data_IF_892255012953
#
_entry.id   IF_892255012953
#
_cell.length_a   1.000
_cell.length_b   1.000
_cell.length_c   1.000
_cell.angle_alpha   90.00
_cell.angle_beta   90.00
_cell.angle_gamma   90.00
#
_symmetry.space_group_name_H-M   'P 1'
#
loop_
_entity.id
_entity.type
_entity.pdbx_description
1 polymer ?
#
# COMPACT_ATOMS: atom_id res chain seq x y z
N UNK A 1 0.70 36.47 46.41
CA UNK A 1 0.99 35.10 46.26
C UNK A 1 -0.59 34.28 46.07
N UNK A 2 -0.57 33.63 44.93
CA UNK A 2 0.21 32.94 43.70
C UNK A 2 -0.67 32.53 42.76
N UNK A 3 -0.47 33.20 41.49
CA UNK A 3 -0.96 33.01 40.25
C UNK A 3 -0.55 32.01 39.18
N UNK A 4 -1.03 30.68 39.05
CA UNK A 4 -0.82 29.66 38.23
C UNK A 4 -2.16 29.06 37.26
N UNK A 5 -1.96 29.83 35.62
CA UNK A 5 -1.04 28.97 35.00
C UNK A 5 -2.39 27.76 34.48
N UNK A 6 -2.73 28.39 33.07
CA UNK A 6 -3.18 27.90 31.76
C UNK A 6 -2.66 26.61 31.65
N UNK A 7 -3.42 25.60 31.21
CA UNK A 7 -3.51 24.21 30.76
C UNK A 7 -4.14 24.71 29.14
N UNK A 8 -3.42 24.40 28.11
CA UNK A 8 -3.64 24.82 26.81
C UNK A 8 -3.79 23.34 26.59
N UNK A 9 -4.51 22.42 26.04
CA UNK A 9 -4.96 21.28 25.80
C UNK A 9 -5.06 21.59 24.17
N UNK A 10 -3.85 21.48 23.40
CA UNK A 10 -3.68 21.44 22.15
C UNK A 10 -4.14 20.52 21.62
N UNK A 11 -5.12 21.21 20.29
CA UNK A 11 -6.04 20.29 19.74
C UNK A 11 -5.21 19.14 18.75
N UNK A 12 -5.66 18.26 18.59
CA UNK A 12 -5.65 16.83 17.65
C UNK A 12 -5.12 17.45 16.55
N UNK A 13 -3.84 18.14 16.21
CA UNK A 13 -2.99 18.56 15.06
C UNK A 13 -3.73 17.08 13.65
N UNK A 14 -4.87 17.50 13.20
CA UNK A 14 -4.91 16.66 11.84
C UNK A 14 -3.90 16.15 11.39
N UNK A 15 -2.89 15.34 11.34
CA UNK A 15 -1.16 15.01 10.75
C UNK A 15 -2.07 14.15 9.86
N UNK A 16 -2.27 14.87 8.65
CA UNK A 16 -2.48 14.40 7.01
C UNK A 16 -1.12 14.80 6.58
N UNK A 17 0.09 13.72 6.98
CA UNK A 17 1.48 13.15 6.61
C UNK A 17 0.62 11.44 6.10
N UNK A 18 0.03 11.91 4.80
CA UNK A 18 0.90 10.89 3.90
C UNK A 18 2.26 10.92 3.69
N UNK A 19 2.92 10.33 4.78
CA UNK A 19 4.64 10.90 4.10
C UNK A 19 4.65 9.70 2.78
N UNK A 20 4.57 10.39 1.50
CA UNK A 20 5.57 9.99 0.56
C UNK A 20 5.68 10.92 0.05
N UNK A 21 6.92 11.89 0.29
CA UNK A 21 7.68 12.31 -0.30
C UNK A 21 8.52 12.10 -1.52
N UNK A 22 8.25 10.89 -1.84
CA UNK A 22 8.88 9.87 -3.17
C UNK A 22 8.49 10.53 -4.48
N UNK A 23 8.99 10.86 -5.15
CA UNK A 23 8.17 11.08 -6.96
C UNK A 23 8.69 9.81 -7.67
N UNK A 24 7.24 9.01 -7.76
CA UNK A 24 7.11 8.24 -8.58
C UNK A 24 7.48 8.59 -10.07
N UNK A 25 9.02 7.51 -10.81
CA UNK A 25 9.56 7.48 -11.57
C UNK A 25 9.07 6.75 -12.63
N UNK A 26 9.57 6.78 -13.84
CA UNK A 26 9.08 5.50 -14.98
C UNK A 26 10.19 4.37 -14.55
N UNK A 27 9.76 3.51 -14.32
CA UNK A 27 10.72 2.25 -14.46
C UNK A 27 10.14 1.46 -12.65
N UNK A 28 9.64 2.41 -12.35
CA UNK A 28 9.24 1.77 -10.73
C UNK A 28 7.83 1.30 -10.71
N UNK A 29 8.38 0.11 -9.57
CA UNK A 29 6.44 -0.69 -9.53
C UNK A 29 6.11 0.27 -8.37
N UNK A 30 4.52 0.15 -8.41
CA UNK A 30 3.80 1.11 -7.84
C UNK A 30 2.59 0.12 -7.62
N UNK A 31 1.97 0.67 -6.40
CA UNK A 31 0.66 0.00 -6.35
C UNK A 31 -0.27 0.79 -7.22
N UNK A 32 -1.18 0.22 -8.05
CA UNK A 32 -2.35 0.52 -8.68
C UNK A 32 -3.81 0.32 -8.32
N UNK A 33 -4.99 0.91 -8.63
CA UNK A 33 -5.88 0.81 -8.42
C UNK A 33 -6.39 0.96 -9.88
N UNK A 34 -7.34 -0.72 -10.70
CA UNK A 34 -7.76 -0.67 -11.49
C UNK A 34 -9.05 -0.67 -11.68
N UNK A 35 -9.49 -1.11 -10.43
CA UNK A 35 -11.38 -1.22 -10.35
C UNK A 35 -11.75 0.66 -11.14
N UNK A 36 -13.05 0.74 -11.01
CA UNK A 36 -13.61 1.57 -11.66
C UNK A 36 -14.01 2.54 -10.62
N UNK A 37 -14.26 3.70 -10.39
CA UNK A 37 -14.44 4.93 -8.81
C UNK A 37 -16.07 3.93 -8.60
N UNK A 38 -16.76 3.55 -9.28
CA UNK A 38 -17.84 2.76 -8.88
C UNK A 38 -18.09 1.31 -8.84
N UNK A 39 -17.13 0.97 -8.74
CA UNK A 39 -16.76 -0.78 -8.00
C UNK A 39 -17.21 -0.57 -7.11
N UNK A 40 -17.98 -2.02 -6.40
CA UNK A 40 -18.50 -2.38 -5.45
C UNK A 40 -16.90 -3.07 -3.94
N UNK A 41 -15.70 -3.03 -4.99
CA UNK A 41 -14.53 -3.57 -4.62
C UNK A 41 -13.55 -2.68 -5.03
N UNK A 42 -12.34 -2.62 -4.59
CA UNK A 42 -11.09 -2.28 -5.25
C UNK A 42 -9.86 -2.77 -5.23
N UNK A 43 -9.72 -3.26 -6.85
CA UNK A 43 -8.78 -4.02 -7.00
C UNK A 43 -7.31 -3.25 -7.23
N UNK A 44 -6.59 -3.42 -6.45
CA UNK A 44 -5.66 -3.17 -6.67
C UNK A 44 -4.03 -4.20 -7.67
N UNK A 45 -3.31 -3.76 -8.07
CA UNK A 45 -2.45 -4.62 -8.56
C UNK A 45 -1.33 -3.92 -8.60
N UNK A 46 0.08 -4.75 -8.43
CA UNK A 46 1.42 -4.23 -8.73
C UNK A 46 1.28 -3.70 -10.11
N UNK A 47 1.84 -2.71 -10.31
CA UNK A 47 2.23 -2.24 -11.99
C UNK A 47 3.62 -1.52 -12.17
N UNK A 48 4.16 -1.95 -13.33
CA UNK A 48 5.26 -0.91 -13.59
C UNK A 48 5.04 0.69 -13.86
N UNK A 49 5.70 1.53 -13.57
CA UNK A 49 5.30 2.99 -14.39
C UNK A 49 6.17 2.80 -16.10
N UNK A 50 5.43 3.11 -16.68
CA UNK A 50 6.28 3.44 -18.66
C UNK A 50 6.36 4.83 -19.09
N UNK A 51 5.25 5.43 -18.40
CA UNK A 51 5.35 7.06 -18.89
C UNK A 51 4.95 7.85 -17.95
N UNK A 52 5.11 8.72 -17.79
CA UNK A 52 4.19 10.09 -16.76
C UNK A 52 4.14 11.23 -17.87
N UNK A 53 2.39 11.32 -18.11
CA UNK A 53 1.88 12.17 -18.83
C UNK A 53 1.84 13.47 -18.14
N UNK A 54 2.46 14.33 -18.83
CA UNK A 54 2.64 15.98 -17.79
C UNK A 54 1.49 16.72 -18.27
N UNK A 55 0.43 16.59 -19.01
CA UNK A 55 -0.21 17.49 -19.70
C UNK A 55 -1.32 17.22 -18.69
N UNK A 56 -1.75 15.43 -19.12
CA UNK A 56 -3.09 15.12 -18.35
C UNK A 56 -2.77 14.48 -16.66
N UNK A 57 -1.78 14.78 -16.12
CA UNK A 57 -1.58 14.15 -14.57
C UNK A 57 -1.59 12.63 -14.72
N UNK A 58 -1.44 11.85 -16.02
CA UNK A 58 -1.89 10.53 -15.74
C UNK A 58 -1.00 9.86 -16.24
N UNK A 59 -0.28 8.71 -15.11
CA UNK A 59 0.62 7.41 -15.09
C UNK A 59 0.19 6.51 -16.12
N UNK A 60 0.76 6.19 -17.17
CA UNK A 60 1.02 4.95 -17.93
C UNK A 60 1.77 4.00 -17.41
N UNK A 61 1.05 2.84 -16.83
CA UNK A 61 1.74 1.73 -16.36
C UNK A 61 1.39 0.21 -17.38
N UNK A 62 2.04 -0.49 -16.87
CA UNK A 62 2.17 -1.62 -17.43
C UNK A 62 2.10 -2.94 -16.13
N UNK A 63 1.23 -4.21 -16.37
CA UNK A 63 0.74 -5.14 -15.49
C UNK A 63 1.74 -6.17 -16.10
N UNK A 64 2.98 -6.35 -14.72
CA UNK A 64 4.16 -7.39 -15.23
C UNK A 64 3.79 -8.87 -14.85
N UNK A 65 2.05 -9.26 -14.50
CA UNK A 65 2.65 -10.74 -14.48
C UNK A 65 2.49 -11.16 -16.12
N UNK A 66 3.36 -12.46 -16.13
CA UNK A 66 3.32 -13.28 -17.05
C UNK A 66 2.15 -13.84 -17.48
N UNK A 67 1.40 -13.39 -18.32
CA UNK A 67 0.10 -14.01 -18.65
C UNK A 67 0.43 -15.34 -19.14
N UNK A 68 -0.40 -16.61 -18.63
CA UNK A 68 -0.14 -17.90 -18.89
C UNK A 68 0.20 -19.09 -20.12
N UNK A 69 -0.56 -17.77 -20.99
CA UNK A 69 -0.28 -17.87 -22.52
C UNK A 69 0.74 -17.25 -23.03
N UNK A 70 1.13 -17.56 -24.05
CA UNK A 70 2.49 -17.26 -25.29
C UNK A 70 1.88 -16.25 -26.30
N UNK A 71 0.54 -15.44 -25.86
CA UNK A 71 -0.17 -14.54 -26.35
C UNK A 71 -0.69 -13.50 -25.53
N UNK A 72 -0.07 -13.74 -24.07
CA UNK A 72 -0.21 -12.64 -23.03
C UNK A 72 0.10 -11.59 -23.45
N UNK A 73 -0.81 -10.48 -23.70
CA UNK A 73 -0.10 -9.14 -24.28
C UNK A 73 -0.33 -8.48 -22.62
N UNK A 74 0.82 -8.10 -22.40
CA UNK A 74 0.90 -7.52 -20.79
C UNK A 74 0.00 -5.81 -20.96
N UNK A 75 -0.95 -5.84 -19.56
CA UNK A 75 -1.99 -5.51 -19.90
C UNK A 75 -1.70 -3.96 -19.47
N UNK A 76 -1.91 -2.72 -20.27
CA UNK A 76 -1.19 -1.17 -20.06
C UNK A 76 -2.50 -1.08 -19.42
N UNK A 77 -2.55 0.17 -18.77
CA UNK A 77 -3.55 1.08 -17.83
C UNK A 77 -2.99 2.79 -18.27
N UNK A 78 -3.93 3.95 -18.15
CA UNK A 78 -3.53 5.04 -17.65
C UNK A 78 -4.31 5.39 -17.40
N UNK A 79 -3.90 6.03 -15.78
CA UNK A 79 -4.37 6.14 -14.38
C UNK A 79 -4.09 7.61 -14.11
N UNK A 80 -5.22 8.17 -13.30
CA UNK A 80 -4.53 9.18 -12.47
C UNK A 80 -3.37 9.02 -11.30
N UNK A 81 -2.92 10.24 -11.10
CA UNK A 81 -1.95 9.58 -9.46
C UNK A 81 -2.59 9.57 -8.30
N UNK A 82 -3.84 9.58 -8.54
CA UNK A 82 -4.97 9.21 -7.26
C UNK A 82 -4.97 7.84 -6.98
N UNK A 83 -4.81 7.47 -8.18
CA UNK A 83 -4.96 5.78 -8.34
C UNK A 83 -3.60 5.13 -7.98
N UNK A 84 -2.38 5.83 -7.91
CA UNK A 84 -1.13 5.37 -7.53
C UNK A 84 -0.94 5.02 -6.58
N UNK A 85 0.42 4.55 -5.97
CA UNK A 85 0.86 4.55 -4.36
C UNK A 85 2.08 4.08 -4.83
N UNK A 86 2.93 4.83 -4.44
CA UNK A 86 4.74 4.71 -4.33
C UNK A 86 4.77 3.46 -3.37
N UNK A 87 5.67 2.11 -3.44
CA UNK A 87 5.91 1.14 -2.92
C UNK A 87 7.31 2.27 -2.16
N UNK A 88 7.37 1.80 -0.89
CA UNK A 88 8.62 2.01 0.24
C UNK A 88 9.82 1.48 -0.79
N UNK A 89 11.11 1.96 -0.98
CA UNK A 89 12.46 1.45 -1.60
C UNK A 89 13.04 0.23 -0.40
N UNK A 90 13.42 -0.73 -1.15
CA UNK A 90 13.91 -2.00 -0.64
C UNK A 90 15.60 -1.09 -0.40
N UNK A 91 15.92 -0.30 -1.03
CA UNK A 91 17.30 0.36 -1.04
C UNK A 91 16.96 1.24 0.52
N UNK A 92 16.14 1.30 1.02
CA UNK A 92 16.11 2.26 2.10
C UNK A 92 15.00 2.34 3.14
N UNK A 93 15.28 0.68 3.76
CA UNK A 93 14.40 0.60 4.92
C UNK A 93 14.05 1.64 5.42
N UNK A 94 14.62 2.65 5.97
CA UNK A 94 14.28 3.64 6.91
C UNK A 94 13.25 4.65 6.60
N UNK A 95 12.92 5.18 5.31
CA UNK A 95 11.76 5.36 5.09
C UNK A 95 10.68 4.70 4.76
N UNK A 96 10.77 3.84 4.51
CA UNK A 96 9.59 2.86 4.62
C UNK A 96 8.69 3.18 6.11
N UNK A 97 6.88 3.56 5.95
CA UNK A 97 5.81 3.85 7.08
C UNK A 97 6.25 2.61 7.91
N UNK A 98 5.80 2.97 9.53
CA UNK A 98 6.33 2.12 10.35
C UNK A 98 4.56 1.59 10.76
N UNK A 99 4.08 0.63 10.85
CA UNK A 99 2.44 0.35 10.71
C UNK A 99 2.72 -0.42 12.28
N UNK A 100 2.10 -0.22 12.91
CA UNK A 100 1.73 -0.95 14.78
C UNK A 100 1.51 -2.22 14.22
N UNK A 101 1.41 -3.07 15.05
CA UNK A 101 0.33 -4.37 15.37
C UNK A 101 -0.80 -3.79 15.23
N UNK A 102 -1.93 -4.55 14.84
CA UNK A 102 -3.41 -4.07 14.46
C UNK A 102 -4.00 -2.56 13.64
N UNK A 103 -2.17 -2.34 12.60
CA UNK A 103 -3.12 -1.01 12.21
C UNK A 103 -3.16 -2.17 10.40
N UNK A 104 -4.33 -1.48 9.81
CA UNK A 104 -4.81 -1.54 8.77
C UNK A 104 -3.64 -1.55 7.53
N UNK A 105 -3.37 -2.35 6.58
CA UNK A 105 -2.73 -1.83 5.44
C UNK A 105 -2.68 -2.54 4.37
N UNK A 106 -2.51 -1.94 3.39
CA UNK A 106 -2.51 -2.73 1.92
C UNK A 106 -0.93 -3.43 1.44
N UNK A 107 -1.21 -4.43 1.47
CA UNK A 107 -0.08 -5.46 0.94
C UNK A 107 -0.20 -6.46 -0.46
N UNK A 108 1.42 -6.48 -1.09
CA UNK A 108 1.06 -7.61 -1.67
C UNK A 108 0.90 -8.98 -1.11
N UNK A 109 -0.08 -10.14 -1.51
CA UNK A 109 -0.45 -11.35 -1.19
C UNK A 109 0.81 -12.29 -1.95
N UNK A 110 1.82 -12.55 -0.89
CA UNK A 110 2.57 -13.47 -1.57
C UNK A 110 2.44 -14.35 -2.63
N UNK A 111 3.46 -14.30 -3.49
CA UNK A 111 3.53 -15.39 -4.92
C UNK A 111 2.53 -14.53 -6.20
N UNK A 112 1.91 -13.37 -5.51
CA UNK A 112 0.79 -12.78 -6.75
C UNK A 112 1.42 -11.51 -6.92
N UNK A 113 0.91 -11.01 -8.10
CA UNK A 113 0.50 -9.01 -8.11
C UNK A 113 0.11 -8.29 -7.62
N UNK A 114 -1.35 -8.86 -6.70
CA UNK A 114 -2.38 -8.62 -6.61
C UNK A 114 -1.98 -7.68 -5.31
N UNK A 115 -2.70 -6.50 -4.67
CA UNK A 115 -2.86 -6.47 -3.02
C UNK A 115 -3.93 -6.30 -2.22
N UNK A 116 -4.29 -7.05 -1.13
CA UNK A 116 -5.14 -7.12 -0.70
C UNK A 116 -4.86 -6.15 0.93
N UNK A 117 -6.41 -5.94 1.61
CA UNK A 117 -6.49 -5.46 2.78
C UNK A 117 -5.66 -6.10 3.28
N UNK A 118 -5.10 -6.08 4.62
CA UNK A 118 -4.11 -7.13 5.68
C UNK A 118 -4.31 -6.22 7.13
N UNK A 119 -4.44 -7.01 8.22
CA UNK A 119 -3.92 -6.16 9.58
C UNK A 119 -2.53 -6.62 9.99
N UNK A 120 -2.28 -5.66 10.58
CA UNK A 120 -0.43 -6.38 10.50
C UNK A 120 -0.07 -6.92 12.37
N UNK A 121 -0.30 -8.32 11.78
CA UNK A 121 -0.12 -9.21 13.68
C UNK A 121 1.15 -8.90 13.95
N UNK A 122 2.46 -8.52 13.52
CA UNK A 122 3.57 -7.95 13.53
C UNK A 122 4.25 -7.41 13.84
N UNK A 123 4.88 -6.23 13.87
CA UNK A 123 5.41 -4.50 13.47
C UNK A 123 7.07 -5.27 13.52
N UNK A 124 7.48 -4.25 12.44
CA UNK A 124 8.86 -4.53 12.84
C UNK A 124 9.72 -4.54 14.12
N UNK A 125 10.66 -4.65 14.41
CA UNK A 125 11.24 -5.01 15.73
C UNK A 125 12.14 -3.60 15.63
N UNK A 126 13.00 -3.70 14.72
CA UNK A 126 13.75 -2.75 14.12
C UNK A 126 13.67 -2.18 12.50
N UNK A 127 14.01 -1.20 12.22
CA UNK A 127 14.03 -0.35 10.46
C UNK A 127 14.52 -1.04 10.14
N UNK A 128 15.68 -2.01 10.36
CA UNK A 128 16.29 -3.55 9.54
C UNK A 128 15.39 -4.80 9.00
N UNK A 129 14.55 -4.77 10.33
CA UNK A 129 13.94 -6.04 9.81
C UNK A 129 13.42 -6.15 8.27
N UNK A 130 13.00 -6.65 7.79
CA UNK A 130 12.46 -6.31 5.97
C UNK A 130 11.29 -7.06 6.21
N UNK A 131 10.82 -7.69 7.49
CA UNK A 131 9.32 -8.53 6.85
C UNK A 131 7.97 -7.95 7.76
N UNK A 132 7.28 -7.37 7.36
CA UNK A 132 5.77 -7.50 8.34
C UNK A 132 5.27 -8.90 8.73
N UNK A 133 4.80 -8.93 9.81
CA UNK A 133 3.34 -10.55 10.03
C UNK A 133 2.57 -9.85 9.98
N UNK A 134 1.66 -10.17 8.68
CA UNK A 134 -0.03 -9.91 8.24
C UNK A 134 -0.66 -11.13 8.19
N UNK A 135 -1.90 -10.58 8.45
CA UNK A 135 -3.10 -11.31 8.52
C UNK A 135 -3.60 -10.62 7.19
N UNK A 136 -4.20 -11.75 6.38
CA UNK A 136 -5.31 -11.13 5.59
C UNK A 136 -6.50 -11.35 5.32
N UNK A 137 -7.21 -10.54 4.97
CA UNK A 137 -9.15 -10.26 4.92
C UNK A 137 -9.49 -11.68 4.43
N UNK A 138 -9.03 -12.07 3.39
CA UNK A 138 -9.50 -12.92 2.60
C UNK A 138 -8.90 -14.47 3.10
N UNK A 139 -7.91 -14.17 3.70
CA UNK A 139 -7.43 -15.60 4.08
C UNK A 139 -8.72 -16.29 5.26
N UNK A 140 -9.71 -16.31 5.61
CA UNK A 140 -10.80 -16.60 6.52
C UNK A 140 -10.80 -18.01 6.13
N UNK A 141 -10.88 -18.74 6.94
CA UNK A 141 -11.52 -20.57 6.36
C UNK A 141 -12.51 -20.73 7.63
N UNK A 142 -13.62 -21.14 6.97
CA UNK A 142 -14.75 -21.55 7.84
C UNK A 142 -14.46 -22.69 8.59
N UNK A 143 -14.45 -22.31 10.03
CA UNK A 143 -14.31 -23.54 10.95
C UNK A 143 -12.71 -22.94 11.50
N UNK A 144 -11.97 -21.93 11.09
CA UNK A 144 -10.53 -21.72 11.85
C UNK A 144 -10.81 -21.14 12.62
N UNK A 145 -9.94 -20.71 14.04
CA UNK A 145 -10.24 -20.04 14.67
C UNK A 145 -8.77 -18.74 14.36
N UNK A 146 -9.21 -17.95 13.69
CA UNK A 146 -7.93 -16.76 13.35
C UNK A 146 -7.67 -17.23 12.10
N UNK A 147 -6.79 -15.79 11.38
CA UNK A 147 -6.30 -15.90 10.17
C UNK A 147 -4.97 -16.29 10.00
N UNK A 148 -4.24 -16.82 8.93
CA UNK A 148 -2.78 -17.28 8.60
C UNK A 148 -2.13 -16.09 8.53
N UNK A 149 -0.96 -16.50 9.24
CA UNK A 149 0.05 -15.23 9.54
C UNK A 149 1.06 -15.28 8.35
N UNK A 150 1.25 -13.86 7.41
CA UNK A 150 2.16 -13.86 5.81
C UNK A 150 3.31 -13.20 6.49
N UNK A 151 4.51 -13.53 6.28
CA UNK A 151 5.41 -12.62 6.20
C UNK A 151 5.43 -11.66 4.80
N UNK A 152 5.26 -10.73 4.74
CA UNK A 152 5.41 -9.36 3.56
C UNK A 152 6.72 -8.78 3.89
N UNK A 153 7.34 -8.52 3.06
CA UNK A 153 8.29 -7.28 2.84
C UNK A 153 7.86 -6.01 3.11
N UNK A 154 8.26 -5.44 3.61
CA UNK A 154 8.44 -4.06 3.89
C UNK A 154 8.01 -2.99 2.94
N UNK A 155 8.68 -3.27 1.46
CA UNK A 155 8.83 -2.64 0.52
C UNK A 155 7.80 -3.12 -0.43
N UNK A 156 6.94 -4.16 0.15
CA UNK A 156 5.17 -4.61 -0.79
C UNK A 156 4.13 -4.33 0.37
N UNK A 157 4.23 -3.40 1.10
CA UNK A 157 3.62 -2.85 2.11
C UNK A 157 3.13 -1.80 2.00
N UNK A 158 1.90 -1.13 2.10
CA UNK A 158 1.77 1.08 1.93
C UNK A 158 0.70 0.90 2.46
N UNK A 159 0.12 2.21 2.83
CA UNK A 159 -1.14 2.49 3.74
C UNK A 159 -2.39 2.37 2.89
N UNK A 160 -3.31 1.70 3.69
CA UNK A 160 -4.33 1.59 2.94
C UNK A 160 -5.40 2.72 2.80
N UNK A 161 -5.92 3.00 1.61
CA UNK A 161 -6.37 4.12 1.00
C UNK A 161 -7.79 4.63 1.84
N UNK A 162 -7.74 5.84 2.79
CA UNK A 162 -9.55 6.62 2.84
C UNK A 162 -10.35 5.88 2.08
N UNK A 163 -11.88 5.05 2.55
CA UNK A 163 -12.24 4.68 2.00
C UNK A 163 -12.49 3.17 0.98
N UNK A 164 -11.63 2.45 1.01
CA UNK A 164 -10.49 1.48 0.48
C UNK A 164 -12.24 0.81 0.88
N UNK A 165 -12.54 -0.26 -0.25
CA UNK A 165 -13.84 -0.83 -0.73
C UNK A 165 -13.00 -2.34 -0.62
N UNK A 166 -13.60 -3.34 0.55
CA UNK A 166 -12.76 -4.68 0.26
C UNK A 166 -14.20 -5.81 0.72
#
# INVERSE_FOLDING_TARGET
MKAEADTRLSSPSISLRCSTDHPVLVGDQVAAKISPENAEKDDWIVVKVIRFDRETNRLEVIDEEPGDDEESVQRKYKLPSTCIIPFPKASDPSSAPDFAAGSQVLAVYPGTTALYKAVVAAHRKRKTDEYYLLEFDDDEEEGVDGLPQRNVPFYQVVQLPEGHRQ
#
